data_IF_439173825790
#
_entry.id   IF_439173825790
#
_cell.length_a   1.000
_cell.length_b   1.000
_cell.length_c   1.000
_cell.angle_alpha   90.00
_cell.angle_beta   90.00
_cell.angle_gamma   90.00
#
_symmetry.space_group_name_H-M   'P 1'
#
loop_
_entity.id
_entity.type
_entity.pdbx_description
1 polymer ?
#
# COMPACT_ATOMS: atom_id res chain seq x y z
N UNK A 1 -13.47 0.15 -6.34
CA UNK A 1 -12.92 -0.83 -5.58
C UNK A 1 -12.16 0.29 -4.71
N UNK A 2 -12.18 -0.43 -3.13
CA UNK A 2 -10.79 -0.09 -2.24
C UNK A 2 -9.73 -1.04 -2.51
N UNK A 3 -8.57 -0.35 -2.75
CA UNK A 3 -7.66 -0.66 -3.43
C UNK A 3 -6.41 0.05 -2.34
N UNK A 4 -5.45 -0.96 -1.79
CA UNK A 4 -4.49 -0.57 -0.65
C UNK A 4 -2.97 -0.82 -1.71
N UNK A 5 -2.16 0.44 -1.71
CA UNK A 5 -1.15 0.47 -2.23
C UNK A 5 0.07 1.14 -1.38
N UNK A 6 0.85 -0.26 -1.49
CA UNK A 6 2.50 -0.13 -0.75
C UNK A 6 3.44 0.37 -1.72
N UNK A 7 4.35 0.91 -0.93
CA UNK A 7 5.17 1.73 -1.64
C UNK A 7 4.47 2.87 -2.79
N UNK A 8 3.47 3.37 -2.29
CA UNK A 8 2.57 4.32 -2.90
C UNK A 8 3.62 5.70 -4.02
N UNK A 9 4.59 6.24 -2.86
CA UNK A 9 5.13 7.21 -3.30
C UNK A 9 6.47 6.97 -3.97
N UNK A 10 6.37 5.95 -4.40
CA UNK A 10 8.16 5.26 -5.60
C UNK A 10 7.47 5.53 -6.89
N UNK A 11 8.33 5.26 -7.83
CA UNK A 11 8.39 5.84 -9.45
C UNK A 11 7.70 4.46 -9.75
N UNK A 12 7.12 3.16 -9.60
CA UNK A 12 5.99 2.47 -10.12
C UNK A 12 4.74 3.42 -9.00
N UNK A 13 4.69 2.95 -7.70
CA UNK A 13 3.25 3.12 -6.74
C UNK A 13 2.73 4.58 -7.26
N UNK A 14 3.45 5.75 -7.34
CA UNK A 14 2.98 6.97 -7.99
C UNK A 14 1.97 7.07 -9.29
N UNK A 15 2.39 5.95 -10.31
CA UNK A 15 1.21 6.40 -11.27
C UNK A 15 0.57 4.64 -11.30
N UNK A 16 0.86 3.90 -10.43
CA UNK A 16 -0.32 3.04 -10.04
C UNK A 16 -1.38 3.97 -9.32
N UNK A 17 -0.85 4.60 -8.16
CA UNK A 17 -2.17 5.53 -7.65
C UNK A 17 -3.14 6.28 -8.35
N UNK A 18 -2.51 6.81 -9.58
CA UNK A 18 -2.48 8.00 -10.63
C UNK A 18 -3.72 6.90 -11.41
N UNK A 19 -3.61 5.67 -12.06
CA UNK A 19 -4.32 5.33 -12.82
C UNK A 19 -5.17 4.48 -11.82
N UNK A 20 -5.33 4.13 -10.74
CA UNK A 20 -6.21 3.96 -10.17
C UNK A 20 -7.66 4.91 -9.98
N UNK A 21 -6.95 6.09 -9.53
CA UNK A 21 -7.66 6.95 -9.28
C UNK A 21 -8.56 7.56 -10.60
N UNK A 22 -7.93 7.45 -12.11
CA UNK A 22 -8.22 7.80 -13.18
C UNK A 22 -9.04 6.22 -13.51
N UNK A 23 -9.30 5.61 -13.11
CA UNK A 23 -10.03 4.25 -12.93
C UNK A 23 -11.38 4.16 -11.80
N UNK A 24 -11.55 5.37 -10.79
CA UNK A 24 -12.75 5.86 -10.18
C UNK A 24 -12.69 4.67 -9.22
N UNK A 25 -11.06 4.23 -9.02
CA UNK A 25 -11.40 3.20 -8.02
C UNK A 25 -10.83 4.55 -6.07
N UNK A 26 -11.13 3.83 -5.21
CA UNK A 26 -10.85 4.61 -3.81
C UNK A 26 -9.13 3.46 -3.68
N UNK A 27 -8.76 4.52 -3.55
CA UNK A 27 -6.74 4.42 -3.06
C UNK A 27 -6.39 4.40 -1.76
N UNK A 28 -6.20 3.77 -0.99
CA UNK A 28 -5.00 3.65 0.38
C UNK A 28 -3.94 3.83 0.11
N UNK A 29 -3.33 4.80 0.05
CA UNK A 29 -1.61 5.32 -0.71
C UNK A 29 -0.97 4.92 0.92
N UNK A 30 -0.37 3.53 0.94
CA UNK A 30 0.23 3.79 2.01
C UNK A 30 1.76 4.46 2.04
N UNK A 31 2.36 5.49 3.15
CA UNK A 31 3.52 5.95 2.96
C UNK A 31 4.12 5.95 3.96
N UNK A 32 5.41 6.66 4.06
CA UNK A 32 6.58 6.63 5.22
C UNK A 32 6.04 8.22 5.80
N UNK A 33 4.64 8.80 5.58
CA UNK A 33 4.31 10.47 5.87
C UNK A 33 4.63 11.14 5.05
N UNK A 34 5.53 11.12 3.95
CA UNK A 34 6.04 12.15 3.12
C UNK A 34 5.40 12.01 1.71
N UNK A 35 4.48 12.62 0.95
CA UNK A 35 3.97 12.29 -0.46
C UNK A 35 3.70 13.53 -1.01
N UNK A 36 3.48 13.06 -2.33
CA UNK A 36 3.39 14.46 -3.23
C UNK A 36 2.50 13.97 -3.74
N UNK A 37 1.38 13.67 -3.43
CA UNK A 37 0.23 13.10 -4.22
C UNK A 37 -1.24 14.67 -4.12
N UNK A 38 -1.77 15.10 -5.00
CA UNK A 38 -2.54 16.19 -4.54
C UNK A 38 -3.68 15.43 -3.94
N UNK A 39 -4.95 16.27 -3.49
CA UNK A 39 -5.81 15.98 -2.85
C UNK A 39 -6.60 15.39 -3.82
N UNK A 40 -7.57 14.53 -3.39
CA UNK A 40 -8.46 14.06 -4.02
C UNK A 40 -9.41 13.01 -3.26
N UNK A 41 -10.81 12.93 -3.65
CA UNK A 41 -11.82 12.50 -2.70
C UNK A 41 -12.13 11.12 -2.55
N UNK A 42 -10.81 10.58 -3.73
CA UNK A 42 -11.23 9.12 -3.66
C UNK A 42 -9.37 8.25 -3.13
N UNK A 43 -9.03 9.54 -2.53
CA UNK A 43 -7.41 9.12 -2.22
C UNK A 43 -7.20 9.23 -0.69
N UNK A 44 -7.08 8.23 -0.07
CA UNK A 44 -6.69 8.37 1.50
C UNK A 44 -5.15 7.96 1.33
N UNK A 45 -4.44 8.97 1.87
CA UNK A 45 -2.86 8.91 2.66
C UNK A 45 -3.11 8.13 3.85
N UNK A 46 -2.25 6.85 3.93
CA UNK A 46 -2.16 6.59 5.02
C UNK A 46 -0.64 5.85 5.84
N UNK A 47 -0.42 7.28 6.84
CA UNK A 47 1.37 7.20 7.19
C UNK A 47 1.57 5.62 7.89
N UNK A 48 2.50 5.37 7.68
CA UNK A 48 2.92 4.00 8.78
C UNK A 48 4.47 3.53 8.23
N UNK A 49 4.75 2.26 9.32
CA UNK A 49 6.19 1.89 8.71
C UNK A 49 6.04 0.58 8.44
N UNK A 50 6.34 -0.38 7.49
CA UNK A 50 6.30 -1.72 6.79
C UNK A 50 6.56 -2.50 8.11
N UNK A 51 7.62 -2.04 8.80
CA UNK A 51 7.77 -3.16 9.76
C UNK A 51 6.60 -3.13 11.00
N UNK A 52 5.77 -2.23 11.22
CA UNK A 52 5.29 -2.63 12.30
C UNK A 52 3.17 -2.97 11.75
N UNK A 53 3.36 -4.37 12.08
CA UNK A 53 2.06 -5.16 11.58
C UNK A 53 0.86 -3.91 12.23
N UNK A 54 0.43 -3.77 12.84
CA UNK A 54 -0.91 -2.72 13.20
C UNK A 54 -0.67 -1.37 12.31
N UNK A 55 0.33 -1.03 11.73
CA UNK A 55 0.17 0.19 10.73
C UNK A 55 -0.46 -0.60 9.27
N UNK A 56 0.19 -1.79 9.33
CA UNK A 56 -0.14 -2.59 7.98
C UNK A 56 -1.71 -2.81 7.91
N UNK A 57 -2.47 -3.48 9.57
CA UNK A 57 -3.79 -3.41 9.79
C UNK A 57 -4.26 -2.71 9.41
N UNK A 58 -4.20 -1.28 10.27
CA UNK A 58 -5.01 -0.08 9.48
C UNK A 58 -4.85 0.45 8.20
N UNK A 59 -3.80 -0.16 7.66
CA UNK A 59 -3.86 0.31 5.97
C UNK A 59 -4.69 -1.05 5.02
N UNK A 60 -4.70 -2.14 5.83
CA UNK A 60 -5.71 -3.05 5.37
C UNK A 60 -7.20 -3.54 5.34
N UNK A 61 -7.40 -2.11 6.36
CA UNK A 61 -8.95 -1.91 6.62
C UNK A 61 -10.04 -1.63 5.32
N UNK A 62 -11.48 -2.11 5.00
CA UNK A 62 -12.16 -1.57 4.20
C UNK A 62 -11.40 -2.24 2.54
N UNK A 63 -10.20 -3.19 2.68
CA UNK A 63 -9.41 -3.10 1.46
C UNK A 63 -10.47 -4.48 0.82
N UNK A 64 -10.19 -4.36 -0.47
CA UNK A 64 -11.06 -5.70 -1.22
C UNK A 64 -9.36 -6.12 -2.39
N UNK A 65 -8.30 -5.01 -2.54
CA UNK A 65 -7.34 -5.85 -3.16
C UNK A 65 -6.10 -4.84 -2.77
N UNK A 66 -4.85 -5.90 -2.77
CA UNK A 66 -3.57 -5.01 -2.42
C UNK A 66 -2.65 -5.03 -3.42
N UNK A 67 -2.10 -4.20 -3.60
CA UNK A 67 -0.83 -3.84 -4.72
C UNK A 67 0.39 -3.38 -4.29
N UNK A 68 1.44 -4.16 -4.16
CA UNK A 68 2.62 -3.94 -3.38
C UNK A 68 3.51 -3.25 -4.53
N UNK A 69 4.27 -2.28 -4.77
CA UNK A 69 5.35 -1.33 -5.23
C UNK A 69 6.40 -1.11 -4.72
N UNK A 70 6.24 -2.01 -3.62
CA UNK A 70 7.59 -2.16 -2.62
C UNK A 70 8.85 -2.17 -3.48
N UNK A 71 9.90 -1.45 -3.10
CA UNK A 71 11.41 -1.61 -3.42
C UNK A 71 12.29 -1.50 -2.27
N UNK A 72 13.17 -2.23 -2.09
CA UNK A 72 14.40 -2.10 -1.55
C UNK A 72 15.41 -1.53 -1.93
N UNK A 73 15.90 -0.92 -2.89
CA UNK A 73 17.12 -0.36 -3.71
C UNK A 73 17.83 0.57 -2.68
N UNK A 74 17.07 1.22 -2.16
CA UNK A 74 17.72 2.26 -0.72
C UNK A 74 17.50 2.12 0.31
N UNK A 75 17.36 0.92 0.84
CA UNK A 75 17.31 0.23 1.95
C UNK A 75 18.57 -0.46 2.81
N UNK A 76 18.68 -0.38 4.02
CA UNK A 76 20.41 -1.11 4.84
C UNK A 76 20.30 -1.94 5.03
N UNK A 77 19.15 -2.89 4.94
CA UNK A 77 18.54 -4.32 5.22
C UNK A 77 18.24 -5.06 4.17
N UNK A 78 17.68 -4.42 2.65
CA UNK A 78 16.89 -4.89 1.92
C UNK A 78 15.56 -6.10 1.96
N UNK A 79 15.42 -6.41 3.30
CA UNK A 79 14.27 -6.95 4.00
C UNK A 79 12.71 -6.64 3.84
N UNK A 80 12.68 -4.92 3.31
CA UNK A 80 11.30 -4.17 3.13
C UNK A 80 10.12 -5.47 2.32
N UNK A 81 10.62 -5.76 1.84
CA UNK A 81 9.87 -6.92 0.69
C UNK A 81 9.06 -8.26 1.21
N UNK A 82 10.14 -8.49 2.33
CA UNK A 82 9.70 -9.89 2.89
C UNK A 82 9.19 -9.44 4.11
N UNK A 83 9.96 -8.41 4.46
CA UNK A 83 8.92 -7.80 5.73
C UNK A 83 7.16 -7.67 5.88
N UNK A 84 7.45 -6.66 4.45
CA UNK A 84 5.76 -6.44 3.98
C UNK A 84 4.97 -7.51 3.73
N UNK A 85 5.33 -8.58 3.10
CA UNK A 85 4.64 -9.56 2.80
C UNK A 85 4.44 -10.80 3.81
N UNK A 86 5.73 -11.08 4.73
CA UNK A 86 5.25 -11.49 6.29
C UNK A 86 4.44 -11.06 6.84
N UNK A 87 3.68 -9.89 6.81
CA UNK A 87 2.64 -8.89 7.57
C UNK A 87 1.05 -8.84 6.95
N UNK A 88 1.45 -8.60 5.89
CA UNK A 88 0.48 -7.99 4.47
C UNK A 88 -0.37 -9.97 4.40
N UNK A 89 0.04 -10.68 4.28
CA UNK A 89 -0.21 -12.21 3.73
C UNK A 89 -1.27 -12.37 4.53
N UNK A 90 -0.71 -12.76 6.15
CA UNK A 90 -1.74 -13.40 7.43
C UNK A 90 -3.09 -12.17 7.66
N UNK A 91 -2.70 -11.21 7.50
CA UNK A 91 -3.56 -9.89 7.45
C UNK A 91 -4.84 -9.74 6.59
N UNK A 92 -4.41 -10.05 5.24
CA UNK A 92 -5.11 -10.05 3.99
C UNK A 92 -5.88 -11.19 4.01
N UNK A 93 -5.40 -12.58 4.81
CA UNK A 93 -6.31 -13.71 4.94
C UNK A 93 -7.46 -13.40 6.04
N UNK A 94 -7.12 -12.75 7.07
CA UNK A 94 -7.88 -12.21 8.55
C UNK A 94 -9.02 -11.61 7.74
N UNK A 95 -8.61 -10.71 6.68
CA UNK A 95 -9.48 -9.79 6.44
C UNK A 95 -10.58 -10.35 5.37
N UNK A 96 -10.40 -11.17 4.92
CA UNK A 96 -10.82 -11.86 3.80
C UNK A 96 -10.40 -11.39 2.55
N UNK A 97 -9.56 -10.80 2.27
CA UNK A 97 -8.43 -9.87 1.20
C UNK A 97 -8.15 -10.91 0.17
N UNK A 98 -9.05 -11.45 -1.07
CA UNK A 98 -8.17 -12.73 -1.66
C UNK A 98 -7.26 -12.38 -3.01
N UNK A 99 -7.10 -11.18 -3.16
CA UNK A 99 -6.31 -10.40 -4.30
C UNK A 99 -4.46 -9.43 -3.72
N UNK A 100 -4.07 -10.50 -4.10
CA UNK A 100 -2.40 -9.26 -3.82
C UNK A 100 -1.73 -9.43 -5.21
N UNK A 101 -1.45 -8.50 -5.64
CA UNK A 101 -0.45 -8.41 -6.77
C UNK A 101 1.13 -7.55 -6.12
N UNK A 102 1.56 -8.02 -6.44
CA UNK A 102 3.39 -7.83 -5.93
C UNK A 102 4.04 -7.97 -7.23
#
# INVERSE_FOLDING_TARGET
>A
MNITVFGATGHVGSLVVEKLLAGGHNVSAFTHGIHHFADNTRLRIIAGDIHKSEDIENALNDTEAVISCLGSWHTPTKDILTAAMTSIVPIAEKHGIKRIIS
#
